data_IF_121094971684
#
_entry.id   IF_121094971684
#
_cell.length_a   1.000
_cell.length_b   1.000
_cell.length_c   1.000
_cell.angle_alpha   90.00
_cell.angle_beta   90.00
_cell.angle_gamma   90.00
#
_symmetry.space_group_name_H-M   'P 1'
#
loop_
_entity.id
_entity.type
_entity.pdbx_description
1 polymer ?
#
# COMPACT_ATOMS: atom_id res chain seq x y z
N UNK A 1 4.66 -12.40 33.76
CA UNK A 1 6.24 -11.83 34.14
C UNK A 1 6.10 -11.64 32.53
N UNK A 2 6.64 -9.80 32.68
CA UNK A 2 6.73 -9.01 31.02
C UNK A 2 7.97 -9.84 30.56
N UNK A 3 7.25 -10.23 29.03
CA UNK A 3 8.74 -9.81 27.88
C UNK A 3 7.88 -8.87 27.26
N UNK A 4 8.74 -7.50 27.44
CA UNK A 4 8.87 -6.59 26.37
C UNK A 4 8.80 -7.37 25.23
N UNK A 5 7.67 -6.79 24.16
CA UNK A 5 7.20 -6.68 22.59
C UNK A 5 8.45 -5.38 22.84
N UNK A 6 9.48 -5.65 22.03
CA UNK A 6 10.00 -4.58 21.50
C UNK A 6 9.23 -3.96 19.87
N UNK A 7 7.96 -3.68 20.51
CA UNK A 7 7.18 -3.22 19.51
C UNK A 7 7.87 -2.34 18.35
N UNK A 8 8.07 -2.70 17.37
CA UNK A 8 8.93 -1.63 16.25
C UNK A 8 7.94 -0.44 15.81
N UNK A 9 7.62 0.54 16.67
CA UNK A 9 6.78 1.18 15.87
C UNK A 9 8.01 2.50 15.46
N UNK A 10 8.10 1.67 13.85
CA UNK A 10 8.66 2.59 12.56
C UNK A 10 7.96 3.57 11.69
N UNK A 11 6.99 4.73 12.90
CA UNK A 11 6.15 5.60 12.07
C UNK A 11 6.55 6.67 13.13
N UNK A 12 7.74 7.38 12.79
CA UNK A 12 7.22 8.85 12.81
C UNK A 12 7.13 9.45 11.79
N UNK A 13 6.82 9.58 10.78
CA UNK A 13 6.32 10.56 9.95
C UNK A 13 6.23 11.96 10.39
N UNK A 14 7.13 12.46 10.77
CA UNK A 14 6.55 14.02 11.36
C UNK A 14 6.29 14.99 10.23
N UNK A 15 4.57 14.77 10.62
CA UNK A 15 4.21 16.36 10.18
C UNK A 15 3.02 16.18 9.80
N UNK A 16 1.81 15.13 10.93
CA UNK A 16 0.16 15.24 11.05
C UNK A 16 0.36 16.49 10.27
N UNK A 17 -0.07 17.36 9.20
CA UNK A 17 -0.56 18.93 8.40
C UNK A 17 -2.35 18.95 9.14
N UNK A 18 -2.72 19.48 9.30
CA UNK A 18 -4.53 20.00 9.15
C UNK A 18 -4.67 19.46 7.55
N UNK A 19 -5.76 18.45 7.62
CA UNK A 19 -6.46 18.02 6.42
C UNK A 19 -7.86 19.43 6.07
N UNK A 20 -8.46 20.37 6.38
CA UNK A 20 -8.83 21.48 6.36
C UNK A 20 -8.97 21.88 5.08
N UNK A 21 -7.93 21.71 4.34
CA UNK A 21 -7.79 22.77 3.16
C UNK A 21 -8.51 21.87 2.15
N UNK A 22 -8.87 20.58 2.35
CA UNK A 22 -8.94 19.26 1.17
C UNK A 22 -10.77 18.89 1.42
N UNK A 23 -11.36 19.71 0.04
CA UNK A 23 -12.59 19.94 0.24
C UNK A 23 -13.24 18.06 -0.25
N UNK A 24 -14.07 17.59 0.95
CA UNK A 24 -15.02 16.31 0.41
C UNK A 24 -14.12 15.18 1.41
N UNK A 25 -12.83 15.34 1.75
CA UNK A 25 -12.30 14.41 2.38
C UNK A 25 -13.18 13.70 3.72
N UNK A 26 -14.05 13.77 4.04
CA UNK A 26 -14.58 13.19 5.54
C UNK A 26 -15.81 12.32 4.34
N UNK A 27 -16.07 12.81 3.02
CA UNK A 27 -17.48 11.92 2.05
C UNK A 27 -16.13 10.72 1.62
N UNK A 28 -15.06 11.17 1.12
CA UNK A 28 -14.03 9.89 0.86
C UNK A 28 -13.73 9.13 1.85
N UNK A 29 -13.73 9.22 3.29
CA UNK A 29 -13.28 8.62 4.14
C UNK A 29 -14.81 7.87 4.61
N UNK A 30 -15.95 8.13 4.52
CA UNK A 30 -16.77 7.68 4.53
C UNK A 30 -17.32 6.52 4.05
N UNK A 31 -17.41 7.10 2.18
CA UNK A 31 -16.96 5.91 1.33
C UNK A 31 -16.32 5.03 1.47
N UNK A 32 -14.78 4.81 1.52
CA UNK A 32 -13.96 3.87 2.26
C UNK A 32 -14.20 2.65 2.60
N UNK A 33 -14.95 3.81 3.98
CA UNK A 33 -15.66 2.57 5.08
C UNK A 33 -16.78 1.87 4.78
N UNK A 34 -17.54 2.66 3.64
CA UNK A 34 -19.08 1.96 3.39
C UNK A 34 -18.21 0.94 2.41
N UNK A 35 -17.73 1.07 1.40
CA UNK A 35 -17.37 -0.14 0.33
C UNK A 35 -16.57 -1.29 0.91
N UNK A 36 -15.43 -1.14 1.55
CA UNK A 36 -14.66 -1.79 2.72
C UNK A 36 -14.74 -2.68 3.74
N UNK A 37 -16.01 -2.46 4.17
CA UNK A 37 -16.27 -2.30 5.61
C UNK A 37 -15.09 -2.27 6.33
N UNK A 38 -14.16 -1.06 6.67
CA UNK A 38 -13.57 -0.66 7.19
C UNK A 38 -13.66 0.18 8.14
N UNK A 39 -12.70 0.38 9.08
CA UNK A 39 -12.29 1.65 9.86
C UNK A 39 -11.26 2.54 9.44
N UNK A 40 -11.43 3.84 8.72
CA UNK A 40 -10.62 4.58 7.90
C UNK A 40 -10.09 5.66 8.59
N UNK A 41 -8.63 5.58 9.14
CA UNK A 41 -7.78 6.66 9.09
C UNK A 41 -7.38 7.49 7.58
N UNK A 42 -7.11 8.53 7.68
CA UNK A 42 -6.88 9.91 6.28
C UNK A 42 -5.94 10.59 7.00
N UNK A 43 -4.89 10.57 6.96
CA UNK A 43 -3.79 12.15 7.66
C UNK A 43 -2.89 12.55 6.16
N UNK A 44 -2.82 14.06 6.37
CA UNK A 44 -2.11 14.67 5.18
C UNK A 44 -0.46 15.01 5.64
N UNK A 45 0.42 14.14 4.57
CA UNK A 45 1.70 14.79 4.57
C UNK A 45 2.25 16.30 3.58
N UNK A 46 2.67 17.09 3.89
CA UNK A 46 3.30 17.97 2.70
C UNK A 46 3.33 19.31 3.55
N UNK A 47 4.20 20.02 3.18
CA UNK A 47 4.66 21.59 3.81
C UNK A 47 3.89 22.59 3.22
N UNK A 48 2.93 22.23 1.72
CA UNK A 48 2.71 23.66 1.43
C UNK A 48 0.80 22.90 1.63
N UNK A 49 0.13 24.23 1.23
CA UNK A 49 -1.18 24.23 1.42
C UNK A 49 -1.93 24.31 -0.09
N UNK A 50 -1.72 24.18 -1.15
CA UNK A 50 -1.31 23.56 -2.53
C UNK A 50 -1.26 22.38 -2.87
N UNK A 51 -0.55 21.75 -1.98
CA UNK A 51 -0.60 19.79 -2.33
C UNK A 51 -0.92 19.37 -1.21
N UNK A 52 -1.62 18.49 -0.96
CA UNK A 52 -1.93 17.08 -0.47
C UNK A 52 -1.50 15.30 -0.79
N UNK A 53 -0.35 15.43 -0.14
CA UNK A 53 -0.25 13.55 0.13
C UNK A 53 -0.71 13.06 1.05
N UNK A 54 -2.04 12.46 0.74
CA UNK A 54 -2.61 11.33 1.73
C UNK A 54 -1.48 10.17 2.58
N UNK A 55 -1.96 10.07 3.69
CA UNK A 55 -1.63 8.43 4.22
C UNK A 55 -3.17 8.17 4.53
N UNK A 56 -3.61 6.84 3.86
CA UNK A 56 -4.56 6.64 4.24
C UNK A 56 -4.14 5.18 5.02
N UNK A 57 -4.94 4.72 5.94
CA UNK A 57 -5.05 3.55 6.46
C UNK A 57 -6.15 3.04 6.98
N UNK A 58 -6.62 1.95 6.27
CA UNK A 58 -7.80 0.73 6.01
C UNK A 58 -7.41 -0.09 7.30
N UNK A 59 -8.53 -0.60 8.26
CA UNK A 59 -8.55 -1.38 9.37
C UNK A 59 -9.50 -1.80 9.16
N UNK A 60 -9.28 -3.10 8.20
CA UNK A 60 -10.44 -4.31 7.87
C UNK A 60 -10.71 -5.34 8.88
N UNK A 61 -12.10 -5.88 9.04
CA UNK A 61 -12.23 -7.07 9.78
C UNK A 61 -12.28 -8.43 9.29
N UNK A 62 -11.13 -8.42 8.24
CA UNK A 62 -11.26 -9.74 7.07
C UNK A 62 -9.36 -10.26 7.39
N UNK A 63 -8.99 -11.21 7.06
CA UNK A 63 -7.64 -11.92 6.71
C UNK A 63 -7.21 -11.89 5.12
N UNK A 64 -6.43 -11.76 4.91
CA UNK A 64 -5.32 -12.12 4.08
C UNK A 64 -6.30 -12.91 2.71
N UNK A 65 -6.63 -14.42 3.81
CA UNK A 65 -7.35 -14.86 2.48
C UNK A 65 -8.36 -14.97 2.12
N UNK A 66 -9.15 -14.13 3.02
CA UNK A 66 -10.56 -13.68 2.84
C UNK A 66 -10.69 -12.35 2.02
N UNK A 67 -9.58 -11.35 2.13
CA UNK A 67 -9.52 -10.20 1.65
C UNK A 67 -9.53 -10.80 -0.49
N UNK A 68 -8.44 -11.19 -0.35
CA UNK A 68 -7.94 -11.57 -1.60
C UNK A 68 -9.28 -12.73 -2.31
N UNK A 69 -9.61 -13.65 -1.74
CA UNK A 69 -11.20 -14.37 -1.71
C UNK A 69 -12.09 -13.10 -2.42
N UNK A 70 -12.34 -12.06 -1.99
CA UNK A 70 -13.61 -11.12 -2.40
C UNK A 70 -12.86 -10.61 -3.01
N UNK A 71 -11.65 -9.81 -3.46
CA UNK A 71 -11.10 -9.12 -4.47
C UNK A 71 -11.40 -10.36 -5.61
N UNK A 72 -10.74 -11.60 -5.67
CA UNK A 72 -10.96 -12.51 -6.80
C UNK A 72 -12.42 -13.22 -7.43
N UNK A 73 -13.64 -12.53 -6.61
CA UNK A 73 -14.50 -12.94 -6.86
C UNK A 73 -15.64 -12.32 -6.56
N UNK A 74 -14.99 -10.70 -6.84
CA UNK A 74 -16.24 -9.53 -7.05
C UNK A 74 -16.44 -9.54 -8.14
N UNK A 75 -18.07 -9.73 -8.48
CA UNK A 75 -18.45 -9.62 -9.53
C UNK A 75 -19.06 -8.56 -9.78
N UNK A 76 -18.53 -7.54 -11.05
CA UNK A 76 -18.77 -6.51 -11.34
C UNK A 76 -19.95 -6.01 -11.26
N UNK A 77 -21.16 -5.34 -10.30
CA UNK A 77 -22.33 -4.85 -10.94
C UNK A 77 -22.34 -3.98 -12.43
N UNK A 78 -21.83 -3.80 -13.03
CA UNK A 78 -21.63 -3.26 -13.89
C UNK A 78 -21.03 -4.27 -15.46
N UNK A 79 -21.27 -4.85 -16.01
CA UNK A 79 -21.21 -5.69 -17.07
C UNK A 79 -20.87 -5.21 -17.88
N UNK A 80 -20.87 -3.97 -17.98
CA UNK A 80 -19.75 -3.25 -19.14
C UNK A 80 -18.42 -3.38 -19.52
N UNK A 81 -18.31 -4.40 -20.41
CA UNK A 81 -16.91 -4.83 -21.33
C UNK A 81 -15.89 -3.73 -22.07
N UNK A 82 -16.59 -2.78 -22.09
CA UNK A 82 -15.66 -1.44 -22.39
C UNK A 82 -15.11 -0.42 -21.18
N UNK A 83 -15.28 -1.10 -20.31
CA UNK A 83 -14.84 -0.03 -18.60
C UNK A 83 -13.57 -0.34 -18.41
N UNK A 84 -12.47 0.58 -18.92
CA UNK A 84 -11.17 1.01 -18.73
C UNK A 84 -10.88 0.52 -17.39
N UNK A 85 -11.81 0.80 -15.85
CA UNK A 85 -11.85 1.02 -14.76
C UNK A 85 -11.31 -0.32 -13.95
N UNK A 86 -10.21 -0.47 -13.57
CA UNK A 86 -10.28 -1.58 -12.63
C UNK A 86 -11.22 -2.31 -12.13
N UNK A 87 -11.42 -3.63 -11.63
CA UNK A 87 -12.37 -4.56 -11.72
C UNK A 87 -12.63 -4.17 -9.87
N UNK A 88 -11.31 -4.67 -9.33
CA UNK A 88 -11.23 -5.10 -7.71
C UNK A 88 -11.32 -3.86 -7.14
N UNK A 89 -10.46 -2.67 -7.60
CA UNK A 89 -10.10 -1.53 -7.05
C UNK A 89 -11.08 -0.02 -7.56
N UNK A 90 -12.57 -0.53 -8.30
CA UNK A 90 -13.63 0.16 -9.10
C UNK A 90 -13.76 1.18 -8.04
N UNK A 91 -14.30 0.57 -6.78
CA UNK A 91 -14.92 1.45 -5.83
C UNK A 91 -13.80 2.55 -4.93
N UNK A 92 -12.68 2.31 -4.74
CA UNK A 92 -11.31 3.28 -4.32
C UNK A 92 -11.75 4.08 -5.82
N UNK A 93 -11.35 3.82 -6.74
CA UNK A 93 -11.24 4.76 -7.99
C UNK A 93 -12.33 5.71 -8.26
N UNK A 94 -13.32 5.22 -7.37
CA UNK A 94 -14.53 5.77 -7.51
C UNK A 94 -14.41 7.19 -6.73
N UNK A 95 -14.18 6.52 -5.65
CA UNK A 95 -14.20 7.51 -4.18
C UNK A 95 -12.99 8.43 -4.53
N UNK A 96 -12.33 7.96 -4.58
CA UNK A 96 -10.65 9.23 -4.67
C UNK A 96 -11.01 10.23 -6.40
N UNK A 97 -11.57 9.66 -7.58
CA UNK A 97 -11.51 10.81 -8.60
C UNK A 97 -12.28 11.23 -7.62
N UNK A 98 -13.57 11.08 -7.38
CA UNK A 98 -14.49 12.32 -6.58
C UNK A 98 -14.06 13.37 -5.91
N UNK A 99 -12.88 12.83 -4.61
CA UNK A 99 -11.95 13.67 -3.74
C UNK A 99 -11.08 14.88 -4.99
N UNK A 100 -10.57 14.44 -6.25
CA UNK A 100 -9.94 15.08 -6.81
C UNK A 100 -10.74 16.11 -7.64
N UNK A 101 -11.93 15.65 -8.13
CA UNK A 101 -12.54 16.37 -8.95
C UNK A 101 -13.20 17.72 -7.56
N UNK A 102 -13.44 17.70 -6.50
CA UNK A 102 -13.96 18.20 -5.54
C UNK A 102 -12.65 19.82 -4.92
N UNK A 103 -11.60 19.35 -5.86
CA UNK A 103 -10.40 19.80 -4.90
C UNK A 103 -9.45 20.36 -6.44
N UNK A 104 -9.29 21.90 -5.80
CA UNK A 104 -8.39 22.34 -7.20
C UNK A 104 -6.86 22.53 -6.70
N UNK A 105 -6.37 21.85 -5.68
CA UNK A 105 -4.78 21.18 -5.19
C UNK A 105 -4.65 20.30 -5.68
N UNK A 106 -2.95 20.43 -6.11
CA UNK A 106 -2.57 18.56 -6.17
C UNK A 106 -3.08 17.46 -4.78
N UNK A 107 -3.38 16.37 -5.38
CA UNK A 107 -3.60 15.59 -4.59
C UNK A 107 -2.79 14.37 -5.04
N UNK A 108 -2.10 13.40 -4.09
CA UNK A 108 -1.68 12.43 -4.08
C UNK A 108 -1.39 11.21 -2.77
N UNK A 109 -1.70 9.97 -3.22
CA UNK A 109 -1.61 9.11 -1.64
C UNK A 109 0.09 8.78 -1.74
N UNK A 110 0.48 9.08 -0.48
CA UNK A 110 2.06 8.83 -0.34
C UNK A 110 2.11 7.45 0.47
N UNK A 111 0.89 7.28 0.85
CA UNK A 111 0.70 5.96 2.01
C UNK A 111 -0.25 4.97 2.01
N UNK A 112 -0.31 3.80 1.69
CA UNK A 112 -1.63 3.13 1.64
C UNK A 112 -1.25 2.15 2.80
N UNK A 113 -2.15 1.96 3.79
CA UNK A 113 -1.47 0.70 4.78
C UNK A 113 -3.03 0.49 5.04
N UNK A 114 -3.10 -1.56 4.97
CA UNK A 114 -4.14 -2.36 5.15
C UNK A 114 -4.20 -2.78 5.93
N UNK A 115 -4.70 -2.55 7.34
CA UNK A 115 -4.21 -3.72 8.28
C UNK A 115 -5.67 -4.85 8.69
N UNK A 116 -5.69 -6.04 8.27
CA UNK A 116 -6.19 -7.11 8.18
C UNK A 116 -5.96 -7.76 9.54
N UNK A 117 -7.06 -8.70 9.71
CA UNK A 117 -6.65 -9.36 10.79
C UNK A 117 -5.40 -10.39 11.26
N UNK A 118 -4.90 -10.66 10.09
CA UNK A 118 -3.69 -11.32 10.29
C UNK A 118 -2.51 -10.76 9.41
N UNK A 119 -2.67 -9.76 8.59
CA UNK A 119 -1.89 -9.03 8.01
C UNK A 119 -1.61 -7.49 7.56
N UNK A 120 -1.11 -6.72 8.14
CA UNK A 120 -0.68 -5.49 7.36
C UNK A 120 -0.11 -5.45 6.33
N UNK A 121 -0.34 -4.42 5.04
CA UNK A 121 0.32 -4.75 3.79
C UNK A 121 0.56 -3.09 3.84
N UNK A 122 1.47 -2.79 3.80
CA UNK A 122 2.01 -1.72 3.31
C UNK A 122 2.54 -1.03 1.94
N UNK A 123 1.50 -0.01 1.56
CA UNK A 123 1.92 0.15 0.07
C UNK A 123 2.58 1.56 -0.15
N UNK A 124 3.84 2.00 -0.41
CA UNK A 124 4.74 3.57 -0.88
C UNK A 124 4.23 3.67 -2.05
N UNK A 125 4.42 5.13 -1.94
CA UNK A 125 4.18 5.69 -3.32
C UNK A 125 5.63 5.72 -3.91
N UNK A 126 6.16 5.36 -5.40
CA UNK A 126 7.09 5.68 -5.70
C UNK A 126 7.28 6.39 -7.01
N UNK A 127 6.63 7.02 -7.51
CA UNK A 127 6.14 8.40 -8.80
C UNK A 127 4.78 9.01 -8.38
N UNK A 128 4.26 9.97 -9.05
CA UNK A 128 3.31 10.31 -8.48
C UNK A 128 1.98 9.97 -9.30
N UNK A 129 1.22 9.77 -8.34
CA UNK A 129 -0.19 9.25 -8.82
C UNK A 129 -0.11 7.44 -8.56
N UNK A 130 1.29 6.88 -8.67
CA UNK A 130 1.81 5.79 -8.43
C UNK A 130 0.62 4.28 -7.81
N UNK A 131 0.58 5.12 -6.04
CA UNK A 131 -0.67 4.12 -5.13
C UNK A 131 -1.93 3.91 -6.43
N UNK A 132 -2.78 5.20 -6.93
CA UNK A 132 -3.74 5.32 -7.73
C UNK A 132 -3.58 4.39 -8.83
N UNK A 133 -2.50 4.53 -9.71
CA UNK A 133 -2.42 3.72 -10.80
C UNK A 133 -1.82 2.18 -10.63
N UNK A 134 -1.67 1.79 -10.08
CA UNK A 134 -0.70 0.28 -9.46
C UNK A 134 -1.64 -0.14 -8.87
N UNK A 135 -2.81 0.22 -7.77
CA UNK A 135 -3.49 -0.58 -6.92
C UNK A 135 -4.13 -2.00 -7.30
N UNK A 136 -5.15 -1.97 -8.31
CA UNK A 136 -5.24 -3.01 -8.96
C UNK A 136 -4.26 -4.13 -9.09
N UNK A 137 -3.47 -3.78 -9.83
CA UNK A 137 -2.16 -4.50 -10.65
C UNK A 137 -1.90 -5.02 -9.05
N UNK A 138 -1.37 -4.51 -8.23
CA UNK A 138 -0.52 -4.76 -6.63
C UNK A 138 -1.55 -5.72 -5.92
N UNK A 139 -2.93 -5.51 -6.09
CA UNK A 139 -3.94 -7.00 -5.76
C UNK A 139 -4.03 -7.93 -6.49
N UNK A 140 -3.69 -7.87 -7.49
CA UNK A 140 -3.95 -8.69 -9.05
C UNK A 140 -2.42 -9.39 -9.07
N UNK A 141 -1.18 -9.43 -8.38
CA UNK A 141 -0.31 -9.81 -8.03
C UNK A 141 -0.56 -10.43 -6.29
N UNK A 142 -0.44 -9.75 -5.65
CA UNK A 142 -0.97 -10.30 -4.57
C UNK A 142 -1.83 -11.77 -4.65
N UNK A 143 -2.99 -11.55 -5.31
CA UNK A 143 -3.73 -12.85 -5.69
C UNK A 143 -2.97 -13.92 -6.20
N UNK A 144 -2.43 -13.63 -7.40
CA UNK A 144 -1.33 -14.80 -7.75
C UNK A 144 -0.31 -15.23 -7.27
N UNK A 145 0.28 -14.67 -6.13
CA UNK A 145 1.46 -14.79 -5.51
C UNK A 145 1.62 -15.83 -4.37
N UNK A 146 0.01 -15.20 -4.13
CA UNK A 146 -0.66 -15.80 -2.49
C UNK A 146 0.12 -17.44 -2.33
N UNK A 147 -0.27 -18.51 -2.77
CA UNK A 147 0.82 -19.51 -2.38
C UNK A 147 1.70 -19.59 -2.16
N UNK A 148 2.71 -18.60 -2.71
CA UNK A 148 4.62 -18.78 -2.81
C UNK A 148 4.59 -18.28 -1.59
N UNK A 149 3.93 -16.63 -1.51
CA UNK A 149 4.08 -15.77 -0.35
C UNK A 149 3.79 -16.21 1.06
N UNK A 150 2.86 -17.41 0.71
CA UNK A 150 2.69 -17.94 2.44
C UNK A 150 3.28 -19.20 2.52
N UNK A 151 4.01 -19.71 1.78
CA UNK A 151 5.15 -20.74 2.11
C UNK A 151 3.92 -21.94 1.87
N UNK A 152 3.29 -22.14 0.91
CA UNK A 152 2.25 -23.21 0.64
C UNK A 152 1.08 -22.88 1.50
N UNK A 153 0.45 -21.93 1.93
CA UNK A 153 -0.78 -21.86 2.94
C UNK A 153 0.02 -21.99 4.73
N UNK A 154 0.91 -22.63 4.75
CA UNK A 154 1.57 -23.30 5.90
C UNK A 154 2.02 -21.79 6.91
N UNK A 155 2.24 -20.64 6.64
CA UNK A 155 2.70 -19.19 7.54
C UNK A 155 2.56 -17.82 6.30
N UNK A 156 1.33 -17.26 7.07
CA UNK A 156 0.84 -16.12 6.12
C UNK A 156 2.16 -15.45 6.99
N UNK A 157 2.47 -14.28 6.00
CA UNK A 157 2.99 -13.32 6.51
C UNK A 157 2.28 -12.36 7.44
N UNK A 158 2.65 -11.54 8.64
CA UNK A 158 1.91 -10.63 9.50
C UNK A 158 2.06 -9.62 8.77
N UNK A 159 3.32 -9.15 8.26
CA UNK A 159 3.18 -7.91 7.53
C UNK A 159 4.12 -7.76 6.11
N UNK A 160 3.78 -7.33 5.45
CA UNK A 160 3.76 -7.15 3.87
C UNK A 160 4.12 -5.69 3.26
N UNK A 161 5.67 -5.22 2.86
CA UNK A 161 6.08 -3.77 2.52
C UNK A 161 5.96 -3.84 1.02
N UNK A 162 5.56 -3.10 0.23
CA UNK A 162 5.38 -3.04 -0.99
C UNK A 162 6.03 -1.42 -1.74
N UNK A 163 6.57 -1.51 -2.71
CA UNK A 163 8.48 -2.58 -2.77
C UNK A 163 8.87 -1.90 -1.87
N UNK A 164 9.92 -2.94 -2.27
CA UNK A 164 11.53 -2.77 -1.76
C UNK A 164 12.18 -2.58 -2.89
N UNK A 165 13.84 -2.19 -2.67
CA UNK A 165 14.19 -2.18 -3.76
C UNK A 165 16.08 -2.71 -3.25
N UNK A 166 16.29 -2.99 -4.04
CA UNK A 166 18.09 -3.48 -3.98
C UNK A 166 19.30 -2.29 -3.85
N UNK A 167 19.55 -2.86 -2.73
CA UNK A 167 21.20 -1.76 -2.02
C UNK A 167 22.08 -1.54 -3.86
N UNK A 168 22.34 -1.98 -4.40
CA UNK A 168 23.00 -1.88 -5.77
C UNK A 168 22.40 -0.75 -7.04
N UNK A 169 21.03 -0.30 -6.42
CA UNK A 169 20.67 0.71 -7.47
C UNK A 169 21.01 2.03 -6.45
N UNK A 170 21.28 1.51 -5.61
CA UNK A 170 21.53 2.76 -4.71
C UNK A 170 23.15 3.84 -4.80
N UNK A 171 24.14 3.10 -5.29
CA UNK A 171 25.57 3.13 -5.70
C UNK A 171 25.46 4.59 -6.46
N UNK A 172 24.67 5.71 -5.70
CA UNK A 172 25.27 7.31 -6.02
C UNK A 172 24.01 8.06 -4.69
N UNK A 173 24.55 8.91 -3.81
CA UNK A 173 23.00 9.58 -3.10
C UNK A 173 22.45 10.55 -4.17
N UNK A 174 22.68 10.42 -4.97
CA UNK A 174 21.90 11.16 -6.30
C UNK A 174 20.89 9.99 -6.70
N UNK A 175 20.87 9.01 -7.14
CA UNK A 175 20.05 8.07 -7.14
C UNK A 175 18.92 7.66 -5.71
N UNK A 176 19.46 7.61 -4.56
CA UNK A 176 18.90 8.05 -3.47
C UNK A 176 17.64 8.72 -3.88
N UNK A 177 18.31 10.06 -4.06
CA UNK A 177 16.96 11.38 -4.61
C UNK A 177 16.04 10.91 -5.74
N UNK A 178 16.82 10.00 -6.58
CA UNK A 178 15.82 9.54 -7.82
C UNK A 178 14.63 8.46 -7.76
N UNK A 179 15.26 7.76 -6.37
CA UNK A 179 13.91 6.92 -5.81
C UNK A 179 12.99 7.43 -5.40
N UNK A 180 13.38 9.29 -4.85
CA UNK A 180 12.29 10.24 -4.32
C UNK A 180 11.71 11.36 -5.01
N UNK A 181 12.44 11.02 -6.55
CA UNK A 181 12.07 11.83 -7.71
C UNK A 181 11.91 11.05 -9.31
N UNK A 182 10.81 10.65 -9.15
CA UNK A 182 10.52 10.71 -10.39
C UNK A 182 10.79 9.42 -11.50
N UNK A 183 12.14 9.17 -10.98
CA UNK A 183 12.89 7.95 -12.17
C UNK A 183 12.02 6.50 -11.46
N UNK A 184 11.31 6.16 -10.66
CA UNK A 184 10.76 4.79 -10.76
C UNK A 184 9.96 4.55 -12.14
N UNK A 185 10.08 3.02 -12.90
CA UNK A 185 8.64 2.47 -13.28
C UNK A 185 7.75 2.27 -12.87
N UNK A 186 6.60 1.82 -13.46
CA UNK A 186 5.38 1.44 -13.20
C UNK A 186 5.84 -0.24 -12.71
N UNK A 187 6.78 -0.79 -13.29
CA UNK A 187 7.48 -2.71 -12.56
C UNK A 187 7.89 -2.44 -11.87
N UNK A 188 8.20 -1.27 -11.27
CA UNK A 188 9.17 -1.29 -9.57
C UNK A 188 8.25 -1.58 -8.38
N UNK A 189 7.21 -1.96 -8.62
CA UNK A 189 5.87 -2.38 -7.39
C UNK A 189 6.63 -4.27 -7.43
N UNK A 190 6.81 -4.53 -8.27
CA UNK A 190 6.78 -5.91 -8.95
C UNK A 190 8.14 -6.15 -8.51
N UNK A 191 9.03 -5.53 -8.36
CA UNK A 191 10.51 -6.60 -8.09
C UNK A 191 10.81 -7.24 -6.85
N UNK A 192 10.60 -7.01 -5.78
CA UNK A 192 10.66 -7.27 -4.49
C UNK A 192 9.67 -6.54 -3.38
N UNK A 193 9.26 -7.74 -2.41
CA UNK A 193 8.51 -7.28 -1.47
C UNK A 193 9.18 -7.59 0.19
N UNK A 194 9.06 -6.36 1.13
CA UNK A 194 9.52 -6.91 2.23
C UNK A 194 8.27 -7.51 3.05
N UNK A 195 8.59 -8.43 3.95
CA UNK A 195 7.98 -9.91 4.54
C UNK A 195 8.45 -10.10 5.76
N UNK A 196 7.37 -9.79 7.24
CA UNK A 196 7.85 -10.48 8.35
C UNK A 196 6.99 -11.68 8.57
N UNK A 197 7.28 -13.07 9.15
CA UNK A 197 6.44 -13.70 9.51
C UNK A 197 6.53 -14.40 10.98
N UNK A 198 5.73 -15.06 11.80
CA UNK A 198 5.55 -14.91 13.06
C UNK A 198 7.06 -16.39 13.50
N UNK A 199 7.26 -16.68 12.41
CA UNK A 199 8.37 -17.82 12.93
C UNK A 199 9.77 -17.37 12.80
N UNK A 200 10.04 -16.46 12.06
CA UNK A 200 11.00 -15.81 11.54
C UNK A 200 11.50 -14.32 12.27
N UNK A 201 12.37 -14.04 13.48
CA UNK A 201 12.80 -12.59 13.47
C UNK A 201 13.08 -11.99 12.26
N UNK A 202 13.92 -12.05 11.58
CA UNK A 202 14.04 -10.73 10.63
C UNK A 202 13.57 -11.29 9.40
N UNK A 203 13.21 -9.92 8.94
CA UNK A 203 12.72 -9.42 7.08
C UNK A 203 13.12 -10.67 6.28
N UNK A 204 12.01 -10.50 5.35
CA UNK A 204 12.80 -11.64 4.71
C UNK A 204 12.42 -10.47 2.83
N UNK A 205 12.92 -10.95 2.08
CA UNK A 205 12.63 -10.54 0.96
C UNK A 205 11.80 -11.33 -0.19
N UNK A 206 10.39 -11.02 -0.78
CA UNK A 206 10.33 -12.00 -1.63
C UNK A 206 10.11 -11.35 -2.79
N UNK A 207 11.00 -12.33 -3.51
CA UNK A 207 10.96 -11.95 -5.35
C UNK A 207 9.95 -12.43 -6.00
N UNK A 208 9.17 -11.20 -6.81
CA UNK A 208 8.09 -11.37 -7.57
C UNK A 208 8.70 -12.47 -8.16
N UNK A 209 9.92 -12.46 -9.40
CA UNK A 209 9.88 -12.71 -10.42
C UNK A 209 10.61 -14.66 -10.33
N UNK A 210 11.43 -14.55 -9.07
CA UNK A 210 11.89 -16.10 -9.10
C UNK A 210 11.01 -17.00 -8.25
N UNK A 211 9.47 -16.07 -7.83
CA UNK A 211 8.35 -16.65 -6.78
C UNK A 211 9.49 -17.29 -4.92
N UNK A 212 10.68 -16.85 -5.04
CA UNK A 212 11.48 -17.30 -3.70
C UNK A 212 11.72 -15.84 -2.58
N UNK A 213 10.98 -16.71 -1.65
CA UNK A 213 12.01 -15.86 -0.45
C UNK A 213 13.03 -16.01 -0.35
N UNK A 214 13.90 -14.86 -0.08
CA UNK A 214 15.27 -14.72 0.37
C UNK A 214 15.68 -13.88 0.95
N UNK A 215 16.62 -14.07 1.82
CA UNK A 215 17.39 -13.60 3.27
C UNK A 215 17.82 -12.63 3.26
N UNK A 216 17.47 -11.26 3.59
CA UNK A 216 18.26 -9.97 3.59
C UNK A 216 18.02 -8.59 4.38
N UNK A 217 18.80 -8.18 4.87
CA UNK A 217 18.30 -7.12 5.40
C UNK A 217 17.71 -5.79 5.04
N UNK A 218 16.34 -5.46 5.43
CA UNK A 218 15.50 -4.56 5.11
C UNK A 218 15.91 -3.26 5.81
N UNK A 219 16.39 -2.33 5.10
CA UNK A 219 16.27 -0.65 5.85
C UNK A 219 15.06 -0.13 5.29
N UNK A 220 14.86 0.58 6.09
CA UNK A 220 14.03 1.41 5.86
C UNK A 220 14.18 3.13 5.45
N UNK A 221 14.38 3.40 4.58
CA UNK A 221 14.31 4.70 4.09
C UNK A 221 13.59 5.67 4.82
N UNK A 222 14.39 6.93 5.81
CA UNK A 222 13.86 7.80 6.80
C UNK A 222 14.58 8.97 6.07
N UNK A 223 13.79 9.59 5.40
CA UNK A 223 13.61 10.80 5.00
C UNK A 223 14.94 12.14 6.39
#
# INVERSE_FOLDING_TARGET
MSKLGNEFFNNPKTGVQNTDHINGLELFRKSLEKNYFAEVGIANYGAKEEVANLIIDLKCHFSLSETLFYLNNAIPEDRNPKSLIPRRTFLFHKAYSKLKNSNHISLDISELTINLTDTTILISKIYDHSIEDQIENIFTELSKHNLYYTKGHNETPFEIFIPVFEEDTLESDAKLQNIVSDNNNINDYFGFWGMYYDLTEEAVIYDLNTKRIIQGDIQILSE
#
